data_IF_843197147337
#
_entry.id   IF_843197147337
#
_cell.length_a   1.000
_cell.length_b   1.000
_cell.length_c   1.000
_cell.angle_alpha   90.00
_cell.angle_beta   90.00
_cell.angle_gamma   90.00
#
_symmetry.space_group_name_H-M   'P 1'
#
loop_
_entity.id
_entity.type
_entity.pdbx_description
1 polymer ?
#
# COMPACT_ATOMS: atom_id res chain seq x y z
N UNK A 1 14.46 -25.92 14.30
CA UNK A 1 12.94 -25.59 15.11
C UNK A 1 12.90 -24.34 14.76
N UNK A 2 12.98 -23.57 13.72
CA UNK A 2 12.66 -22.50 13.13
C UNK A 2 11.42 -21.71 12.33
N UNK A 3 10.90 -21.96 11.44
CA UNK A 3 10.70 -21.06 10.20
C UNK A 3 9.16 -21.17 10.46
N UNK A 4 8.29 -22.06 11.28
CA UNK A 4 7.22 -21.96 11.88
C UNK A 4 6.39 -20.37 13.07
N UNK A 5 7.94 -20.65 13.57
CA UNK A 5 7.52 -19.30 14.55
C UNK A 5 8.50 -17.87 14.04
N UNK A 6 8.83 -18.56 13.17
CA UNK A 6 10.03 -16.73 12.58
C UNK A 6 8.11 -16.36 11.61
N UNK A 7 7.77 -16.95 11.12
CA UNK A 7 6.14 -16.83 9.82
C UNK A 7 4.95 -15.86 10.99
N UNK A 8 4.93 -16.59 12.14
CA UNK A 8 3.93 -16.16 13.09
C UNK A 8 4.12 -14.67 14.18
N UNK A 9 5.95 -14.79 14.09
CA UNK A 9 6.40 -13.28 14.49
C UNK A 9 5.74 -12.27 13.49
N UNK A 10 6.42 -12.43 12.06
CA UNK A 10 6.07 -11.85 11.10
C UNK A 10 4.75 -11.43 11.38
N UNK A 11 3.67 -12.36 11.35
CA UNK A 11 2.61 -11.82 11.25
C UNK A 11 1.99 -10.98 12.39
N UNK A 12 2.21 -11.34 13.55
CA UNK A 12 1.84 -10.78 14.76
C UNK A 12 2.49 -9.36 14.34
N UNK A 13 3.52 -9.04 14.26
CA UNK A 13 4.25 -7.65 13.78
C UNK A 13 3.36 -6.48 12.67
N UNK A 14 2.89 -7.39 11.24
CA UNK A 14 2.37 -6.86 10.51
C UNK A 14 0.99 -6.43 11.22
N UNK A 15 0.00 -7.68 11.69
CA UNK A 15 -1.41 -7.23 12.15
C UNK A 15 -1.31 -5.88 13.15
N UNK A 16 -0.35 -6.06 14.08
CA UNK A 16 -0.21 -4.64 14.55
C UNK A 16 -0.23 -3.13 14.30
N UNK A 17 -0.02 -3.19 12.69
CA UNK A 17 0.01 -2.02 11.98
C UNK A 17 -0.64 -2.20 11.10
N UNK A 18 -1.42 -3.37 10.48
CA UNK A 18 -2.62 -3.41 9.44
C UNK A 18 -3.33 -2.02 9.56
N UNK A 19 -4.45 -2.14 10.82
CA UNK A 19 -5.17 -1.15 11.04
C UNK A 19 -4.55 0.32 10.75
N UNK A 20 -3.61 0.72 10.80
CA UNK A 20 -2.78 2.24 11.19
C UNK A 20 -2.81 2.30 9.42
N UNK A 21 -1.85 1.31 8.85
CA UNK A 21 -2.06 1.46 7.25
C UNK A 21 -2.82 1.52 6.47
N UNK A 22 -3.78 1.38 7.07
CA UNK A 22 -5.33 1.60 6.28
C UNK A 22 -5.60 2.99 6.98
N UNK A 23 -6.10 3.23 8.11
CA UNK A 23 -6.25 4.63 8.38
C UNK A 23 -5.33 6.04 7.77
N UNK A 24 -4.16 5.95 7.65
CA UNK A 24 -3.05 6.48 7.08
C UNK A 24 -3.43 6.52 4.69
N UNK A 25 -3.30 5.44 4.50
CA UNK A 25 -3.86 5.27 3.16
C UNK A 25 -5.30 5.73 2.96
N UNK A 26 -6.30 6.02 3.86
CA UNK A 26 -7.91 6.54 3.67
C UNK A 26 -7.64 7.71 4.03
N UNK A 27 -6.74 8.28 5.04
CA UNK A 27 -6.50 9.29 5.07
C UNK A 27 -6.07 10.41 4.17
N UNK A 28 -5.23 9.62 3.11
CA UNK A 28 -4.33 10.15 1.95
C UNK A 28 -5.78 10.19 0.68
N UNK A 29 -6.16 8.99 0.29
CA UNK A 29 -7.15 8.51 -0.77
C UNK A 29 -8.57 9.18 -0.34
N UNK A 30 -8.89 9.13 0.36
CA UNK A 30 -10.37 9.17 0.64
C UNK A 30 -11.85 8.58 0.39
N UNK A 31 -11.16 7.47 -0.25
CA UNK A 31 -11.71 6.37 -0.54
C UNK A 31 -11.49 4.91 0.07
N UNK A 32 -12.56 4.29 0.41
CA UNK A 32 -12.38 2.60 0.98
C UNK A 32 -11.76 1.73 -0.04
N UNK A 33 -11.68 1.90 -1.33
CA UNK A 33 -11.89 0.72 -2.28
C UNK A 33 -10.10 1.30 -2.31
N UNK A 34 -9.59 2.12 -2.66
CA UNK A 34 -7.97 2.93 -2.92
C UNK A 34 -7.25 2.42 -1.65
N UNK A 35 -8.32 2.87 -0.38
CA UNK A 35 -7.55 2.60 0.86
C UNK A 35 -7.17 1.32 0.96
N UNK A 36 -7.90 0.53 1.24
CA UNK A 36 -7.54 -1.23 1.42
C UNK A 36 -6.36 -1.67 0.52
N UNK A 37 -6.78 -1.80 -0.50
CA UNK A 37 -5.41 -2.08 -1.54
C UNK A 37 -4.04 -1.69 -1.65
N UNK A 38 -3.99 -0.05 -1.11
CA UNK A 38 -3.03 0.58 -1.11
C UNK A 38 -2.23 -0.09 0.61
N UNK A 39 -2.96 -0.44 1.44
CA UNK A 39 -2.57 -0.62 3.07
C UNK A 39 -2.18 -2.28 2.78
N UNK A 40 -2.92 -2.67 1.91
CA UNK A 40 -2.39 -4.42 1.72
C UNK A 40 -0.78 -4.16 1.12
N UNK A 41 -0.71 -3.43 -0.05
CA UNK A 41 0.20 -3.50 -0.58
C UNK A 41 1.36 -2.63 0.63
N UNK A 42 1.02 -2.08 1.45
CA UNK A 42 2.06 -1.68 2.04
C UNK A 42 2.63 -2.51 2.82
N UNK A 43 1.24 -3.72 3.68
CA UNK A 43 1.79 -4.88 4.22
C UNK A 43 2.51 -5.70 3.57
N UNK A 44 2.38 -5.42 2.51
CA UNK A 44 3.66 -6.31 1.93
C UNK A 44 4.65 -6.06 1.48
N UNK A 45 5.10 -4.65 1.41
CA UNK A 45 5.80 -4.00 1.35
C UNK A 45 7.14 -4.49 2.26
N UNK A 46 6.25 -4.22 3.81
CA UNK A 46 6.62 -4.45 5.30
C UNK A 46 7.15 -5.52 5.31
N UNK A 47 6.01 -6.41 4.51
CA UNK A 47 6.37 -8.22 4.78
C UNK A 47 8.09 -8.33 4.71
N UNK A 48 8.53 -7.76 3.30
CA UNK A 48 9.50 -8.19 2.76
C UNK A 48 10.74 -7.16 3.38
N UNK A 49 10.62 -6.29 4.38
CA UNK A 49 11.41 -5.19 4.90
C UNK A 49 12.16 -5.66 6.16
N UNK A 50 13.33 -5.88 5.68
CA UNK A 50 13.90 -6.23 7.17
C UNK A 50 14.47 -5.58 8.44
N UNK A 51 14.36 -4.15 7.74
CA UNK A 51 14.23 -2.89 8.73
C UNK A 51 13.17 -2.61 9.37
N UNK A 52 11.62 -3.59 9.38
CA UNK A 52 10.79 -3.26 9.59
C UNK A 52 10.72 -4.50 10.80
N UNK A 53 11.19 -5.95 10.56
CA UNK A 53 11.06 -7.34 11.61
C UNK A 53 12.00 -6.68 12.64
N UNK A 54 13.26 -6.19 12.44
CA UNK A 54 14.48 -5.43 13.58
C UNK A 54 14.03 -4.49 14.18
N UNK A 55 13.54 -3.16 13.63
CA UNK A 55 12.77 -2.80 14.14
C UNK A 55 12.19 -2.48 15.83
N UNK A 56 12.36 -1.39 16.67
CA UNK A 56 11.32 -1.27 18.19
C UNK A 56 10.12 -0.71 17.27
N UNK A 57 9.16 -0.75 18.34
CA UNK A 57 7.71 -0.88 18.52
C UNK A 57 7.58 0.64 17.32
N UNK A 58 8.03 1.53 18.53
CA UNK A 58 8.10 3.01 18.00
C UNK A 58 8.46 3.20 16.40
N UNK A 59 9.47 2.40 15.72
CA UNK A 59 9.56 2.56 14.78
C UNK A 59 9.37 2.13 13.63
N UNK A 60 8.77 1.02 13.87
CA UNK A 60 8.01 0.19 13.06
C UNK A 60 6.47 0.83 12.66
N UNK A 61 6.30 1.80 13.69
CA UNK A 61 4.53 2.91 13.27
C UNK A 61 5.49 3.91 12.09
N UNK A 62 6.69 4.61 12.28
CA UNK A 62 7.09 5.35 11.32
C UNK A 62 7.34 4.61 9.82
N UNK A 63 8.14 3.48 10.29
CA UNK A 63 7.85 2.73 8.51
C UNK A 63 6.50 2.30 7.76
N UNK A 64 5.74 2.19 9.09
CA UNK A 64 4.19 1.61 8.20
C UNK A 64 3.38 2.91 7.63
N UNK A 65 3.79 4.04 8.17
CA UNK A 65 3.36 5.41 7.79
C UNK A 65 3.74 5.23 6.69
N UNK A 66 5.30 5.33 6.79
CA UNK A 66 6.14 5.70 5.40
C UNK A 66 5.46 4.68 4.34
N UNK A 67 5.46 3.23 4.27
CA UNK A 67 4.88 2.46 3.24
C UNK A 67 3.53 2.89 2.76
N UNK A 68 2.50 3.03 3.93
CA UNK A 68 0.87 3.16 3.72
C UNK A 68 1.42 4.46 2.82
N UNK A 69 1.65 5.69 3.21
CA UNK A 69 2.17 7.04 1.91
C UNK A 69 2.72 6.43 0.93
N UNK A 70 3.40 5.96 0.79
CA UNK A 70 4.23 5.24 -0.74
C UNK A 70 2.81 4.49 -1.59
N UNK A 71 2.89 3.56 -0.93
CA UNK A 71 1.38 2.91 -1.60
C UNK A 71 0.19 3.99 -2.23
N UNK A 72 -0.39 4.78 -1.07
CA UNK A 72 -1.55 5.45 -1.08
C UNK A 72 -0.89 6.10 -2.34
N UNK A 73 0.36 7.48 -2.54
CA UNK A 73 0.63 8.34 -3.77
C UNK A 73 0.55 7.36 -5.22
N UNK A 74 1.45 5.66 -5.12
CA UNK A 74 1.60 5.29 -5.94
C UNK A 74 -0.17 4.95 -6.36
N UNK A 75 -1.28 4.80 -5.86
CA UNK A 75 -2.49 4.40 -6.51
C UNK A 75 -3.00 6.19 -7.03
N UNK A 76 -2.93 7.13 -6.09
CA UNK A 76 -3.17 7.75 -6.69
C UNK A 76 -3.00 8.65 -7.90
N UNK A 77 -1.67 8.28 -7.80
CA UNK A 77 -1.13 8.21 -9.51
C UNK A 77 -1.63 7.56 -10.94
N UNK A 78 -1.80 6.43 -10.21
CA UNK A 78 -2.54 5.24 -11.24
C UNK A 78 -3.89 5.34 -11.51
N UNK A 79 -4.72 6.26 -10.44
CA UNK A 79 -6.05 6.64 -11.00
C UNK A 79 -5.89 7.90 -11.41
N UNK A 80 -5.26 9.00 -11.97
CA UNK A 80 -4.76 10.28 -12.43
C UNK A 80 -4.40 9.53 -14.34
N UNK A 81 -3.72 8.73 -14.03
CA UNK A 81 -3.32 7.95 -15.18
C UNK A 81 -4.43 7.04 -15.88
N UNK A 82 -5.41 6.55 -14.77
CA UNK A 82 -6.60 6.06 -15.92
C UNK A 82 -7.82 7.00 -15.98
N UNK A 83 -7.48 8.25 -16.02
CA UNK A 83 -8.78 9.12 -15.97
C UNK A 83 -8.05 10.21 -17.04
N UNK A 84 -7.23 9.76 -17.73
CA UNK A 84 -6.76 10.49 -19.22
C UNK A 84 -7.62 9.96 -20.09
N UNK A 85 -8.30 11.03 -20.72
CA UNK A 85 -9.45 10.28 -21.85
C UNK A 85 -8.46 10.18 -22.98
N UNK A 86 -8.74 8.32 -23.56
CA UNK A 86 -8.26 7.77 -24.56
C UNK A 86 -8.95 8.67 -25.89
N UNK A 87 -7.58 9.05 -26.14
CA UNK A 87 -8.43 10.32 -27.51
C UNK A 87 -9.04 9.45 -28.50
N UNK A 88 -10.13 9.70 -29.03
CA UNK A 88 -10.96 8.75 -29.91
C UNK A 88 -9.97 8.69 -31.32
N UNK A 89 -9.43 8.49 -32.04
CA UNK A 89 -9.39 8.25 -33.22
C UNK A 89 -10.39 8.64 -34.36
N UNK A 90 -9.82 10.00 -34.60
CA UNK A 90 -10.93 10.44 -36.10
C UNK A 90 -10.19 9.74 -37.03
N UNK A 91 -10.67 8.94 -37.38
CA UNK A 91 -10.60 7.98 -38.99
C UNK A 91 -11.62 7.68 -39.42
N UNK A 92 -12.45 8.42 -39.57
CA UNK A 92 -14.03 7.82 -40.20
C UNK A 92 -14.41 8.72 -40.74
N UNK A 93 -13.93 8.71 -42.34
CA UNK A 93 -14.43 9.82 -43.23
C UNK A 93 -12.83 9.77 -44.91
N UNK A 94 -13.10 8.51 -45.23
CA UNK A 94 -14.07 8.44 -46.92
C UNK A 94 -14.34 7.72 -47.61
N UNK A 95 -15.35 7.89 -47.88
CA UNK A 95 -16.06 7.12 -49.08
C UNK A 95 -15.42 7.48 -50.48
#
# INVERSE_FOLDING_TARGET
>A
MNGTTALHDIYDLLQSVEHYCYQVAYYVLGNESDAAAASEGALLALACDSAFTIAAAADRRALAKKAAVACAMKRARERCASDTPKELDPRVAND
#
